data_IF_164043854498
#
_entry.id   IF_164043854498
#
_cell.length_a   1.000
_cell.length_b   1.000
_cell.length_c   1.000
_cell.angle_alpha   90.00
_cell.angle_beta   90.00
_cell.angle_gamma   90.00
#
_symmetry.space_group_name_H-M   'P 1'
#
loop_
_entity.id
_entity.type
_entity.pdbx_description
1 polymer ?
#
# COMPACT_ATOMS: atom_id res chain seq x y z
N UNK A 1 5.46 21.11 -26.89
CA UNK A 1 4.77 19.85 -25.99
C UNK A 1 5.18 18.91 -25.78
N UNK A 2 6.09 17.69 -27.17
CA UNK A 2 6.44 16.64 -26.79
C UNK A 2 8.14 16.86 -25.87
N UNK A 3 8.95 17.67 -25.48
CA UNK A 3 9.52 17.04 -24.28
C UNK A 3 9.38 17.19 -22.72
N UNK A 4 7.98 17.89 -22.74
CA UNK A 4 7.38 17.06 -21.31
C UNK A 4 6.71 16.05 -21.17
N UNK A 5 6.25 15.16 -22.47
CA UNK A 5 6.02 13.94 -22.36
C UNK A 5 6.91 12.71 -22.48
N UNK A 6 7.83 13.47 -23.12
CA UNK A 6 9.37 12.23 -23.32
C UNK A 6 10.09 12.44 -21.97
N UNK A 7 10.14 13.57 -20.87
CA UNK A 7 10.68 13.78 -19.68
C UNK A 7 10.01 12.85 -18.49
N UNK A 8 8.16 12.73 -18.85
CA UNK A 8 7.68 11.73 -18.15
C UNK A 8 7.98 10.65 -18.06
N UNK A 9 8.03 10.27 -19.52
CA UNK A 9 7.94 8.91 -19.89
C UNK A 9 9.27 8.06 -19.30
N UNK A 10 10.45 9.08 -19.37
CA UNK A 10 11.91 8.56 -19.08
C UNK A 10 11.65 7.97 -17.42
N UNK A 11 11.01 9.33 -16.62
CA UNK A 11 10.62 8.80 -15.24
C UNK A 11 10.14 7.90 -14.78
N UNK A 12 9.10 7.30 -15.59
CA UNK A 12 8.05 6.06 -14.82
C UNK A 12 8.79 5.07 -15.44
N UNK A 13 9.69 5.00 -16.15
CA UNK A 13 10.67 3.97 -16.91
C UNK A 13 11.79 3.64 -15.33
N UNK A 14 11.86 4.70 -15.18
CA UNK A 14 13.04 4.31 -13.41
C UNK A 14 12.56 4.29 -12.84
N UNK A 15 11.39 4.37 -12.38
CA UNK A 15 10.44 4.07 -10.95
C UNK A 15 10.19 2.42 -11.11
N UNK A 16 9.91 2.38 -12.30
CA UNK A 16 9.49 0.76 -12.43
C UNK A 16 10.62 -0.21 -12.05
N UNK A 17 12.06 0.47 -12.96
CA UNK A 17 13.41 -0.36 -12.39
C UNK A 17 13.92 -0.87 -11.40
N UNK A 18 13.62 0.75 -10.49
CA UNK A 18 13.62 0.71 -9.15
C UNK A 18 12.92 -0.21 -8.66
N UNK A 19 11.76 0.02 -8.53
CA UNK A 19 10.56 -1.13 -8.30
C UNK A 19 10.83 -2.37 -8.36
N UNK A 20 11.70 -2.86 -9.30
CA UNK A 20 11.54 -4.44 -9.17
C UNK A 20 12.70 -4.74 -8.72
N UNK A 21 13.93 -3.95 -8.65
CA UNK A 21 15.28 -4.13 -8.10
C UNK A 21 14.90 -4.31 -6.42
N UNK A 22 13.74 -3.58 -6.11
CA UNK A 22 13.34 -3.59 -4.65
C UNK A 22 12.61 -4.81 -4.39
N UNK A 23 11.78 -5.68 -5.16
CA UNK A 23 10.80 -6.59 -5.26
C UNK A 23 11.91 -7.95 -5.16
N UNK A 24 12.94 -7.65 -5.99
CA UNK A 24 14.02 -8.88 -5.51
C UNK A 24 14.42 -8.80 -4.52
N UNK A 25 15.11 -7.71 -4.15
CA UNK A 25 16.02 -7.58 -2.25
C UNK A 25 14.54 -8.07 -1.41
N UNK A 26 13.53 -7.81 -1.66
CA UNK A 26 12.70 -8.69 -0.72
C UNK A 26 12.58 -10.41 -1.03
N UNK A 27 12.47 -10.27 -2.08
CA UNK A 27 12.39 -12.12 -2.79
C UNK A 27 13.26 -12.49 -2.03
N UNK A 28 14.98 -12.39 -2.18
CA UNK A 28 15.73 -12.95 -1.24
C UNK A 28 16.27 -12.51 -0.05
N UNK A 29 15.12 -11.47 0.66
CA UNK A 29 15.38 -11.59 2.11
C UNK A 29 13.99 -12.33 2.84
N UNK A 30 13.06 -13.36 2.11
CA UNK A 30 12.33 -13.83 2.80
C UNK A 30 13.04 -15.43 2.47
N UNK A 31 13.88 -15.54 1.22
CA UNK A 31 14.57 -17.08 0.98
C UNK A 31 15.46 -17.06 2.16
N UNK A 32 15.98 -15.92 2.55
CA UNK A 32 17.23 -16.02 3.63
C UNK A 32 17.13 -16.38 4.95
N UNK A 33 15.44 -15.58 4.78
CA UNK A 33 14.61 -15.73 6.57
C UNK A 33 14.22 -17.15 6.63
N UNK A 34 13.63 -18.00 5.48
CA UNK A 34 12.76 -19.50 5.59
C UNK A 34 14.06 -20.28 5.64
N UNK A 35 15.41 -20.14 5.28
CA UNK A 35 16.30 -20.78 5.34
C UNK A 35 16.41 -21.36 6.81
N UNK A 36 16.99 -19.84 7.48
CA UNK A 36 16.83 -19.57 8.73
C UNK A 36 16.33 -20.44 9.61
N UNK A 37 14.94 -20.02 9.49
CA UNK A 37 13.58 -20.46 10.44
C UNK A 37 13.18 -22.06 10.22
N UNK A 38 13.73 -22.71 8.78
CA UNK A 38 14.19 -23.98 8.38
C UNK A 38 14.80 -25.08 9.17
N UNK A 39 16.27 -24.23 9.77
CA UNK A 39 17.32 -25.35 10.45
C UNK A 39 17.46 -24.47 11.67
N UNK A 40 16.60 -23.91 12.13
CA UNK A 40 16.24 -23.67 13.79
C UNK A 40 16.00 -24.74 14.84
N UNK A 41 17.01 -24.59 15.74
CA UNK A 41 17.21 -25.85 16.44
C UNK A 41 16.40 -25.62 18.31
N UNK A 42 15.87 -24.03 18.00
CA UNK A 42 15.04 -23.95 19.38
C UNK A 42 13.71 -23.77 18.92
N UNK A 43 12.73 -23.78 17.52
CA UNK A 43 11.77 -23.83 17.47
C UNK A 43 10.99 -25.39 16.92
N UNK A 44 10.16 -25.76 17.30
CA UNK A 44 9.33 -26.87 17.50
C UNK A 44 9.04 -27.09 15.54
N UNK A 45 8.55 -28.50 15.54
CA UNK A 45 8.21 -28.55 13.71
C UNK A 45 7.38 -27.91 13.41
N UNK A 46 5.94 -26.96 14.72
CA UNK A 46 4.74 -26.69 14.43
C UNK A 46 5.30 -25.28 13.92
N UNK A 47 5.96 -24.51 14.85
CA UNK A 47 6.19 -23.20 14.51
C UNK A 47 7.22 -22.94 13.56
N UNK A 48 7.98 -23.68 13.39
CA UNK A 48 8.63 -23.96 11.85
C UNK A 48 7.82 -23.80 10.91
N UNK A 49 6.68 -24.79 10.36
CA UNK A 49 5.88 -24.73 9.23
C UNK A 49 4.62 -23.33 9.46
N UNK A 50 4.38 -23.13 10.62
CA UNK A 50 3.28 -21.84 10.57
C UNK A 50 4.21 -20.56 10.12
N UNK A 51 5.42 -20.40 10.68
CA UNK A 51 6.44 -19.22 10.54
C UNK A 51 6.38 -19.19 8.73
N UNK A 52 7.16 -20.55 8.34
CA UNK A 52 7.45 -20.39 6.79
C UNK A 52 6.09 -19.93 5.98
N UNK A 53 4.98 -21.19 6.54
CA UNK A 53 3.77 -20.00 5.88
C UNK A 53 3.37 -19.04 5.95
N UNK A 54 3.84 -17.94 7.15
CA UNK A 54 4.04 -16.70 7.36
C UNK A 54 4.65 -15.87 6.40
N UNK A 55 5.73 -15.96 6.96
CA UNK A 55 6.90 -15.44 5.69
C UNK A 55 6.52 -15.56 4.18
N UNK A 56 5.71 -16.52 3.80
CA UNK A 56 5.21 -17.21 2.40
C UNK A 56 4.25 -15.65 2.30
N UNK A 57 2.99 -15.79 2.67
CA UNK A 57 2.23 -14.65 2.68
C UNK A 57 2.79 -13.32 2.82
N UNK A 58 3.92 -12.71 3.65
CA UNK A 58 4.10 -11.24 3.79
C UNK A 58 4.13 -10.65 2.06
N UNK A 59 3.03 -9.25 2.18
CA UNK A 59 2.82 -8.75 1.27
C UNK A 59 4.31 -7.96 1.44
N UNK A 60 4.84 -7.02 0.34
CA UNK A 60 5.56 -5.81 0.22
C UNK A 60 5.15 -4.95 -0.53
N UNK A 61 5.18 -3.78 -0.45
CA UNK A 61 4.18 -2.70 -0.77
C UNK A 61 5.84 -1.61 -1.27
N UNK A 62 5.93 -1.18 -2.88
CA UNK A 62 7.33 -0.64 -2.61
C UNK A 62 6.71 0.78 -3.47
N UNK A 63 7.37 1.84 -2.93
CA UNK A 63 6.97 3.00 -4.08
C UNK A 63 6.15 3.42 -3.26
N UNK A 64 4.94 3.71 -4.57
CA UNK A 64 3.64 3.97 -4.25
C UNK A 64 1.73 2.73 -4.54
N UNK A 65 1.20 2.97 -3.91
CA UNK A 65 0.45 1.93 -4.65
C UNK A 65 0.11 1.90 -6.02
N UNK A 66 -0.54 0.91 -6.68
CA UNK A 66 -0.11 0.78 -8.07
C UNK A 66 -1.34 1.61 -8.82
N UNK A 67 -2.59 1.84 -7.60
CA UNK A 67 -3.88 2.63 -8.08
C UNK A 67 -3.95 4.55 -7.86
N UNK A 68 -2.62 4.96 -7.26
CA UNK A 68 -2.15 6.10 -7.13
C UNK A 68 -2.76 7.12 -8.60
N UNK A 69 -2.79 6.59 -9.80
CA UNK A 69 -2.67 7.51 -10.83
C UNK A 69 -4.34 7.15 -11.00
N UNK A 70 -5.31 6.34 -10.16
CA UNK A 70 -6.67 5.91 -10.86
C UNK A 70 -7.59 6.89 -10.06
N UNK A 71 -8.13 7.89 -10.71
CA UNK A 71 -8.46 9.24 -10.20
C UNK A 71 -10.08 8.98 -9.78
N UNK A 72 -10.33 7.65 -10.00
CA UNK A 72 -11.63 7.15 -9.35
C UNK A 72 -11.51 6.86 -7.99
N UNK A 73 -10.41 5.76 -8.12
CA UNK A 73 -10.04 5.02 -6.62
C UNK A 73 -9.31 6.49 -6.05
N UNK A 74 -8.63 7.20 -6.24
CA UNK A 74 -8.49 8.50 -5.21
C UNK A 74 -9.85 9.26 -4.71
N UNK A 75 -10.66 10.00 -6.13
CA UNK A 75 -11.58 10.53 -5.16
C UNK A 75 -12.80 9.66 -4.30
N UNK A 76 -12.60 8.46 -4.25
CA UNK A 76 -13.31 7.74 -3.15
C UNK A 76 -13.03 8.29 -1.99
N UNK A 77 -11.77 8.37 -1.37
CA UNK A 77 -11.43 8.67 -0.46
C UNK A 77 -11.75 10.04 -0.06
N UNK A 78 -11.99 11.29 -0.80
CA UNK A 78 -12.35 12.48 -0.72
C UNK A 78 -13.95 12.39 -0.90
N UNK A 79 -14.62 11.96 -0.95
CA UNK A 79 -16.15 11.26 -1.33
C UNK A 79 -17.20 12.22 -0.50
N UNK A 80 -16.53 12.33 0.81
CA UNK A 80 -17.20 13.18 1.78
C UNK A 80 -16.55 14.65 2.02
N UNK A 81 -15.89 14.72 1.29
CA UNK A 81 -14.75 16.23 0.89
C UNK A 81 -15.89 16.96 0.31
N UNK A 82 -17.09 18.04 0.50
CA UNK A 82 -17.60 19.01 -0.56
C UNK A 82 -16.73 20.26 -1.27
N UNK A 83 -16.69 20.85 -0.16
CA UNK A 83 -15.22 21.85 -0.35
C UNK A 83 -14.65 22.05 0.51
N UNK A 84 -13.52 23.28 0.36
CA UNK A 84 -12.63 23.16 0.92
C UNK A 84 -12.34 24.93 1.12
N UNK A 85 -12.30 25.51 2.17
CA UNK A 85 -12.09 27.42 2.15
C UNK A 85 -10.92 27.84 2.40
N UNK A 86 -10.08 28.38 1.42
CA UNK A 86 -8.56 28.52 1.44
C UNK A 86 -8.40 29.50 3.14
N UNK A 87 -9.53 30.51 3.35
CA UNK A 87 -9.24 31.12 4.38
C UNK A 87 -9.93 30.54 6.08
N UNK A 88 -10.12 29.38 5.38
CA UNK A 88 -10.82 28.67 6.81
C UNK A 88 -10.29 27.72 7.23
N UNK A 89 -8.69 27.73 7.46
CA UNK A 89 -7.88 26.57 8.09
C UNK A 89 -8.53 25.59 9.34
N UNK A 90 -9.46 26.28 10.03
CA UNK A 90 -9.98 24.91 11.30
C UNK A 90 -11.17 24.67 10.80
N UNK A 91 -12.01 24.77 9.87
CA UNK A 91 -12.81 24.62 9.53
C UNK A 91 -12.45 23.52 8.44
N UNK A 92 -11.77 23.39 7.79
CA UNK A 92 -11.34 22.75 6.82
C UNK A 92 -10.63 21.41 7.32
N UNK A 93 -9.82 21.48 8.62
CA UNK A 93 -9.52 20.22 9.31
C UNK A 93 -10.41 19.77 9.80
N UNK A 94 -11.89 19.95 10.37
CA UNK A 94 -12.62 19.79 11.06
C UNK A 94 -13.20 18.99 9.79
N UNK A 95 -13.87 19.20 8.53
CA UNK A 95 -14.13 18.38 7.61
C UNK A 95 -13.12 17.53 7.44
N UNK A 96 -12.09 17.25 7.03
CA UNK A 96 -10.79 16.36 6.71
C UNK A 96 -10.94 15.59 7.87
N UNK A 97 -11.09 16.01 9.26
CA UNK A 97 -11.04 14.78 10.02
C UNK A 97 -12.66 14.04 10.00
N UNK A 98 -13.72 14.87 9.97
CA UNK A 98 -15.27 14.07 9.97
C UNK A 98 -15.22 13.01 8.76
N UNK A 99 -14.26 13.77 7.52
CA UNK A 99 -14.32 12.60 6.41
C UNK A 99 -13.46 11.49 6.99
N UNK A 100 -12.56 11.58 7.13
CA UNK A 100 -11.90 10.74 7.48
C UNK A 100 -11.96 9.38 8.35
N UNK A 101 -13.09 9.41 9.67
CA UNK A 101 -14.06 9.17 10.57
C UNK A 101 -14.68 7.77 9.82
N UNK A 102 -15.94 8.97 8.64
CA UNK A 102 -17.19 8.51 7.83
C UNK A 102 -15.94 7.04 6.83
N UNK A 103 -15.43 7.60 5.84
CA UNK A 103 -14.53 6.48 5.60
C UNK A 103 -13.80 5.25 6.47
N UNK A 104 -13.55 5.38 7.29
CA UNK A 104 -12.94 4.26 8.63
C UNK A 104 -14.51 3.56 8.99
N UNK A 105 -15.89 4.06 9.42
CA UNK A 105 -16.66 3.52 9.51
C UNK A 105 -17.68 3.21 8.80
N UNK A 106 -17.48 3.54 7.25
CA UNK A 106 -17.39 2.51 5.92
C UNK A 106 -17.37 1.63 5.67
N UNK A 107 -15.71 1.11 6.17
CA UNK A 107 -15.41 0.01 5.88
C UNK A 107 -16.41 -1.01 6.90
N UNK A 108 -16.28 -0.85 8.19
CA UNK A 108 -17.32 -1.42 8.82
C UNK A 108 -18.77 -2.30 8.16
N UNK A 109 -19.22 -1.55 6.92
CA UNK A 109 -20.00 -2.43 6.40
C UNK A 109 -19.93 -3.04 4.64
N UNK A 110 -18.86 -2.59 4.32
CA UNK A 110 -18.10 -2.86 3.35
C UNK A 110 -17.77 -4.40 3.17
N UNK A 111 -16.94 -4.91 4.74
CA UNK A 111 -17.00 -5.82 4.66
C UNK A 111 -18.20 -7.19 4.75
N UNK A 112 -19.45 -7.01 4.60
CA UNK A 112 -20.56 -7.56 4.79
C UNK A 112 -20.59 -8.73 3.53
N UNK A 113 -20.25 -10.08 4.07
CA UNK A 113 -19.71 -11.26 3.07
C UNK A 113 -21.45 -11.80 2.46
N UNK A 114 -22.33 -11.09 3.15
CA UNK A 114 -23.66 -11.28 2.35
C UNK A 114 -24.36 -10.61 1.18
N UNK A 115 -23.00 -9.47 0.49
CA UNK A 115 -23.60 -9.03 -0.70
C UNK A 115 -22.99 -9.62 -2.02
#
# INVERSE_FOLDING_TARGET
KSSNILHKSNNISLISILSEQHSNVVTNIKSALNNTVNVSDWMTKEDVAQTMEKVKNVNASIGSPPDIWNITKENETFIYIHELDEKKYFENNLICAESAVLNNLRQLFDEDPHK
#
